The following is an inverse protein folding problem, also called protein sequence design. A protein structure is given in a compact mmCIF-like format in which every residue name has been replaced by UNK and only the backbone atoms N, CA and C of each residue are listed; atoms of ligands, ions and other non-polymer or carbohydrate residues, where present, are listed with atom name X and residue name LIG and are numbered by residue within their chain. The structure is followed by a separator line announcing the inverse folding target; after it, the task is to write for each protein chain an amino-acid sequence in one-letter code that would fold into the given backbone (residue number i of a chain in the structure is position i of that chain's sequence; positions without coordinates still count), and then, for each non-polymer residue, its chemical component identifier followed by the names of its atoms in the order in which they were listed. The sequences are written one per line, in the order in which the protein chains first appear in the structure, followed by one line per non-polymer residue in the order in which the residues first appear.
data_IF_519015620249
#
_entry.id   IF_519015620249
#
_cell.length_a   1.000
_cell.length_b   1.000
_cell.length_c   1.000
_cell.angle_alpha   90.00
_cell.angle_beta   90.00
_cell.angle_gamma   90.00
#
_symmetry.space_group_name_H-M   'P 1'
#
loop_
_entity.id
_entity.type
_entity.pdbx_description
1 polymer ?
2 non-polymer ?
3 water ?
#
# COMPACT_ATOMS: atom_id res chain seq x y z
N UNK A 5 -18.33 -10.21 2.24
CA UNK A 5 -17.78 -10.73 3.53
C UNK A 5 -16.68 -11.78 3.34
N UNK A 6 -15.48 -11.46 3.82
CA UNK A 6 -14.34 -12.37 3.85
C UNK A 6 -13.99 -12.60 5.31
N UNK A 7 -14.20 -13.83 5.82
CA UNK A 7 -13.89 -14.13 7.22
C UNK A 7 -12.44 -14.61 7.46
N UNK A 8 -12.01 -14.48 8.73
CA UNK A 8 -10.76 -15.05 9.22
C UNK A 8 -11.06 -16.21 10.15
N UNK A 9 -10.02 -16.85 10.67
CA UNK A 9 -10.22 -17.97 11.56
C UNK A 9 -11.00 -17.62 12.82
N UNK A 10 -11.79 -18.59 13.27
CA UNK A 10 -12.65 -18.44 14.42
C UNK A 10 -11.78 -18.46 15.68
N UNK A 11 -12.07 -17.56 16.62
CA UNK A 11 -11.50 -17.55 17.96
C UNK A 11 -12.50 -18.17 18.96
N UNK A 12 -11.98 -19.00 19.85
CA UNK A 12 -12.79 -19.60 20.90
C UNK A 12 -12.24 -19.25 22.27
N UNK A 13 -13.15 -19.17 23.23
CA UNK A 13 -12.77 -18.96 24.61
C UNK A 13 -12.38 -17.53 24.93
N UNK A 14 -11.86 -17.38 26.14
CA UNK A 14 -11.61 -16.09 26.74
C UNK A 14 -10.12 -15.69 26.78
N UNK A 15 -9.25 -16.46 26.11
CA UNK A 15 -7.81 -16.14 26.05
C UNK A 15 -7.49 -15.13 24.97
N UNK A 16 -6.21 -14.86 24.76
CA UNK A 16 -5.79 -13.99 23.65
C UNK A 16 -5.93 -14.66 22.28
N UNK A 17 -5.95 -13.82 21.25
CA UNK A 17 -6.16 -14.24 19.88
C UNK A 17 -5.34 -13.30 19.01
N UNK A 18 -4.90 -13.80 17.86
CA UNK A 18 -4.08 -13.05 16.94
C UNK A 18 -4.38 -13.48 15.51
N UNK A 19 -4.56 -12.51 14.61
CA UNK A 19 -4.74 -12.79 13.20
C UNK A 19 -3.69 -12.10 12.37
N UNK A 20 -3.16 -12.82 11.38
CA UNK A 20 -2.34 -12.27 10.31
C UNK A 20 -2.92 -12.74 8.96
N UNK A 21 -2.20 -12.47 7.88
CA UNK A 21 -2.64 -12.81 6.54
C UNK A 21 -2.91 -14.29 6.34
N UNK A 22 -2.08 -15.16 6.93
CA UNK A 22 -2.30 -16.58 6.81
C UNK A 22 -3.62 -17.01 7.46
N UNK A 23 -3.99 -16.39 8.57
CA UNK A 23 -5.21 -16.77 9.31
C UNK A 23 -6.41 -15.86 9.02
N UNK A 24 -6.20 -14.78 8.27
CA UNK A 24 -7.29 -13.87 7.93
C UNK A 24 -7.17 -13.44 6.47
N UNK A 25 -7.99 -14.06 5.61
CA UNK A 25 -7.98 -13.83 4.17
C UNK A 25 -8.33 -12.39 3.74
N UNK A 26 -8.90 -11.62 4.65
CA UNK A 26 -9.23 -10.24 4.40
C UNK A 26 -8.03 -9.30 4.38
N UNK A 27 -6.93 -9.72 5.00
CA UNK A 27 -5.72 -8.90 4.96
C UNK A 27 -5.02 -9.01 3.62
N UNK A 28 -4.32 -7.94 3.27
CA UNK A 28 -3.52 -7.93 2.07
C UNK A 28 -2.46 -9.03 2.14
N UNK A 29 -2.38 -9.79 1.05
CA UNK A 29 -1.32 -10.74 0.85
C UNK A 29 -0.94 -10.75 -0.63
N UNK A 30 0.36 -10.77 -0.88
CA UNK A 30 0.89 -10.83 -2.24
C UNK A 30 1.66 -12.14 -2.46
N UNK A 31 1.09 -13.03 -3.27
CA UNK A 31 1.66 -14.38 -3.41
C UNK A 31 2.98 -14.45 -4.18
N UNK A 32 3.16 -13.61 -5.20
CA UNK A 32 4.43 -13.60 -5.96
C UNK A 32 5.62 -13.20 -5.09
N UNK A 33 5.45 -12.19 -4.25
CA UNK A 33 6.51 -11.76 -3.32
C UNK A 33 6.41 -12.43 -1.95
N UNK A 34 5.31 -13.15 -1.70
CA UNK A 34 5.07 -13.83 -0.42
C UNK A 34 5.15 -12.86 0.75
N UNK A 35 4.42 -11.76 0.61
CA UNK A 35 4.49 -10.68 1.56
C UNK A 35 3.12 -10.30 2.12
N UNK A 36 3.10 -10.05 3.43
CA UNK A 36 1.97 -9.47 4.13
C UNK A 36 2.50 -8.61 5.28
N UNK A 37 1.66 -7.74 5.85
CA UNK A 37 2.15 -6.77 6.83
C UNK A 37 1.29 -6.55 8.06
N UNK A 38 0.07 -7.09 8.06
CA UNK A 38 -0.98 -6.72 8.99
C UNK A 38 -1.23 -7.77 10.09
N UNK A 39 -1.56 -7.30 11.30
CA UNK A 39 -2.06 -8.18 12.36
C UNK A 39 -3.18 -7.56 13.18
N UNK A 40 -4.06 -8.38 13.72
CA UNK A 40 -5.11 -7.97 14.65
C UNK A 40 -5.01 -8.86 15.88
N UNK A 41 -4.87 -8.25 17.06
CA UNK A 41 -4.81 -9.02 18.30
C UNK A 41 -5.89 -8.58 19.26
N UNK A 42 -6.42 -9.55 20.00
CA UNK A 42 -7.32 -9.30 21.11
C UNK A 42 -6.65 -9.82 22.39
N UNK A 43 -6.57 -8.96 23.39
CA UNK A 43 -5.86 -9.27 24.65
C UNK A 43 -6.67 -8.84 25.84
N UNK A 44 -6.42 -9.50 26.96
CA UNK A 44 -6.90 -9.02 28.26
C UNK A 44 -8.41 -9.01 28.40
N UNK A 45 -9.10 -10.01 27.88
CA UNK A 45 -10.55 -10.05 28.03
C UNK A 45 -10.98 -10.08 29.51
N UNK A 46 -11.98 -9.27 29.85
CA UNK A 46 -12.78 -9.50 31.05
C UNK A 46 -14.14 -10.01 30.62
N UNK A 47 -14.29 -11.32 30.58
CA UNK A 47 -15.48 -11.93 30.00
C UNK A 47 -15.47 -11.65 28.51
N UNK A 48 -16.50 -10.97 28.00
CA UNK A 48 -16.54 -10.60 26.60
C UNK A 48 -16.16 -9.14 26.33
N UNK A 49 -15.71 -8.44 27.37
CA UNK A 49 -15.30 -7.04 27.26
C UNK A 49 -13.80 -6.97 27.03
N UNK A 50 -13.41 -6.40 25.89
CA UNK A 50 -12.02 -6.05 25.63
C UNK A 50 -11.76 -4.70 26.27
N UNK A 51 -10.70 -4.60 27.10
CA UNK A 51 -10.40 -3.31 27.70
C UNK A 51 -9.67 -2.39 26.75
N UNK A 52 -9.60 -1.12 27.15
CA UNK A 52 -8.84 -0.11 26.45
C UNK A 52 -7.45 -0.63 26.18
N UNK A 53 -6.98 -0.46 24.93
CA UNK A 53 -5.65 -0.94 24.52
C UNK A 53 -5.60 -2.42 24.18
N UNK A 54 -6.70 -3.12 24.40
CA UNK A 54 -6.75 -4.56 24.21
C UNK A 54 -7.00 -5.01 22.79
N UNK A 55 -7.57 -4.17 21.94
CA UNK A 55 -7.80 -4.51 20.53
C UNK A 55 -6.82 -3.70 19.70
N UNK A 56 -5.90 -4.39 19.03
CA UNK A 56 -4.73 -3.75 18.39
C UNK A 56 -4.55 -4.19 16.95
N UNK A 57 -4.66 -3.24 16.04
CA UNK A 57 -4.30 -3.45 14.64
C UNK A 57 -2.88 -2.91 14.45
N UNK A 58 -2.05 -3.68 13.76
CA UNK A 58 -0.67 -3.27 13.49
C UNK A 58 -0.32 -3.49 12.03
N UNK A 59 0.50 -2.60 11.47
CA UNK A 59 1.05 -2.81 10.14
C UNK A 59 2.48 -2.28 10.01
N UNK A 60 3.31 -3.05 9.31
CA UNK A 60 4.75 -2.78 9.21
C UNK A 60 5.16 -2.85 7.74
N UNK A 61 6.00 -1.90 7.31
CA UNK A 61 6.52 -1.90 5.94
C UNK A 61 7.29 -3.19 5.61
N UNK A 62 7.04 -3.73 4.42
CA UNK A 62 7.83 -4.83 3.85
C UNK A 62 8.38 -4.36 2.51
N UNK A 63 9.45 -5.00 2.04
CA UNK A 63 10.03 -4.66 0.75
C UNK A 63 9.93 -5.84 -0.20
N UNK A 64 9.58 -5.53 -1.45
CA UNK A 64 9.38 -6.54 -2.48
C UNK A 64 10.13 -6.09 -3.73
N UNK A 65 10.60 -7.06 -4.51
CA UNK A 65 11.32 -6.76 -5.74
C UNK A 65 10.38 -6.11 -6.74
N UNK A 66 10.90 -5.17 -7.53
CA UNK A 66 10.16 -4.66 -8.68
C UNK A 66 9.85 -5.82 -9.61
N UNK A 67 8.72 -5.72 -10.31
CA UNK A 67 8.36 -6.67 -11.35
C UNK A 67 9.50 -6.81 -12.35
N UNK A 68 10.01 -5.65 -12.80
CA UNK A 68 11.26 -5.60 -13.56
C UNK A 68 12.44 -5.63 -12.59
N UNK A 69 12.93 -6.83 -12.29
CA UNK A 69 14.03 -6.99 -11.36
C UNK A 69 15.36 -6.87 -12.13
N UNK A 70 16.28 -6.05 -11.59
CA UNK A 70 17.57 -5.81 -12.22
C UNK A 70 18.49 -5.00 -11.28
N UNK A 71 19.08 -5.68 -10.28
CA UNK A 71 20.05 -5.05 -9.37
C UNK A 71 21.18 -4.27 -10.06
N UNK A 72 21.69 -4.79 -11.19
CA UNK A 72 22.74 -4.09 -11.95
C UNK A 72 22.26 -2.76 -12.59
N UNK A 73 20.95 -2.59 -12.75
CA UNK A 73 20.36 -1.33 -13.24
C UNK A 73 19.82 -0.45 -12.10
N UNK A 74 19.89 -0.91 -10.86
CA UNK A 74 19.34 -0.18 -9.71
C UNK A 74 17.87 -0.46 -9.41
N UNK A 75 17.32 -1.53 -9.97
CA UNK A 75 15.95 -1.99 -9.67
C UNK A 75 16.01 -3.15 -8.68
N UNK A 76 15.97 -2.83 -7.38
CA UNK A 76 15.99 -3.85 -6.34
C UNK A 76 14.58 -4.06 -5.74
N UNK A 77 14.26 -3.35 -4.66
CA UNK A 77 12.97 -3.51 -4.00
C UNK A 77 12.22 -2.19 -3.94
N UNK A 78 10.92 -2.27 -3.68
CA UNK A 78 10.11 -1.12 -3.30
C UNK A 78 9.26 -1.48 -2.07
N UNK A 79 8.86 -0.46 -1.28
CA UNK A 79 8.20 -0.75 -0.03
C UNK A 79 6.70 -0.92 -0.22
N UNK A 80 6.09 -1.80 0.57
CA UNK A 80 4.64 -2.01 0.54
C UNK A 80 4.13 -2.08 1.96
N UNK A 81 2.84 -1.77 2.13
CA UNK A 81 2.21 -1.77 3.43
C UNK A 81 0.72 -2.00 3.29
N UNK A 82 0.23 -3.05 3.95
CA UNK A 82 -1.18 -3.22 4.13
C UNK A 82 -1.72 -2.11 5.00
N UNK A 83 -2.84 -1.52 4.59
CA UNK A 83 -3.53 -0.54 5.42
C UNK A 83 -5.03 -0.80 5.31
N UNK A 84 -5.57 -1.39 6.37
CA UNK A 84 -6.96 -1.89 6.40
C UNK A 84 -7.32 -2.72 5.21
N UNK A 85 -6.46 -3.69 4.92
CA UNK A 85 -6.72 -4.70 3.89
C UNK A 85 -6.44 -4.22 2.46
N UNK A 86 -5.94 -3.00 2.29
CA UNK A 86 -5.64 -2.47 0.96
C UNK A 86 -4.14 -2.23 0.83
N UNK A 87 -3.55 -2.61 -0.30
CA UNK A 87 -2.15 -2.31 -0.55
C UNK A 87 -1.93 -0.82 -0.67
N UNK A 88 -0.94 -0.32 0.05
CA UNK A 88 -0.41 1.02 -0.11
C UNK A 88 1.12 0.96 -0.21
N UNK A 89 1.71 1.99 -0.80
CA UNK A 89 3.15 2.14 -0.96
C UNK A 89 3.64 3.34 -0.18
N UNK A 90 4.48 3.13 0.85
CA UNK A 90 5.02 4.28 1.55
C UNK A 90 5.91 5.14 0.65
N UNK A 91 5.72 6.45 0.68
CA UNK A 91 6.48 7.33 -0.22
C UNK A 91 7.96 7.34 0.18
N UNK A 92 8.20 6.99 1.45
CA UNK A 92 9.53 6.82 2.00
C UNK A 92 9.62 5.44 2.68
N UNK A 93 10.47 4.53 2.16
CA UNK A 93 10.49 3.12 2.61
C UNK A 93 10.73 2.84 4.10
N UNK A 94 11.06 3.86 4.90
CA UNK A 94 11.28 3.67 6.32
C UNK A 94 10.19 4.31 7.20
N UNK A 95 9.18 4.91 6.57
CA UNK A 95 8.16 5.68 7.28
C UNK A 95 6.74 5.24 6.90
N UNK A 96 6.01 4.71 7.88
CA UNK A 96 4.66 4.19 7.69
C UNK A 96 3.57 5.26 7.48
N UNK A 97 3.79 6.48 7.96
CA UNK A 97 2.69 7.46 8.02
C UNK A 97 2.33 8.17 6.70
N UNK A 98 3.14 8.06 5.65
CA UNK A 98 2.82 8.72 4.38
C UNK A 98 2.82 7.71 3.23
N UNK A 99 1.67 7.56 2.59
CA UNK A 99 1.44 6.46 1.66
C UNK A 99 0.63 6.88 0.44
N UNK A 100 0.78 6.11 -0.65
CA UNK A 100 0.04 6.32 -1.89
C UNK A 100 -0.32 4.96 -2.48
N UNK A 101 -1.28 4.93 -3.40
CA UNK A 101 -1.61 3.71 -4.15
C UNK A 101 -0.64 3.41 -5.28
N UNK A 102 -0.38 2.13 -5.51
CA UNK A 102 0.42 1.69 -6.67
C UNK A 102 -0.47 1.74 -7.91
N UNK A 103 -0.02 2.40 -8.98
CA UNK A 103 -0.74 2.37 -10.28
C UNK A 103 -0.22 1.25 -11.21
N UNK A 104 1.10 1.19 -11.38
CA UNK A 104 1.76 0.18 -12.21
C UNK A 104 3.02 -0.36 -11.54
N UNK A 105 3.21 -1.67 -11.68
CA UNK A 105 4.47 -2.34 -11.39
C UNK A 105 4.59 -3.38 -12.51
N UNK A 106 5.26 -2.98 -13.59
CA UNK A 106 5.28 -3.75 -14.83
C UNK A 106 6.70 -4.07 -15.30
N UNK A 107 6.82 -5.20 -15.98
CA UNK A 107 8.03 -5.54 -16.71
C UNK A 107 7.73 -5.90 -18.18
N UNK A 108 6.54 -5.54 -18.65
CA UNK A 108 6.17 -5.77 -20.06
C UNK A 108 6.93 -4.81 -20.96
N UNK A 109 6.92 -5.13 -22.26
CA UNK A 109 7.57 -4.30 -23.26
C UNK A 109 6.54 -3.44 -23.97
N UNK A 110 6.76 -2.13 -23.94
CA UNK A 110 5.92 -1.19 -24.68
C UNK A 110 6.79 -0.46 -25.68
N UNK A 111 6.16 0.07 -26.72
CA UNK A 111 6.86 0.87 -27.71
C UNK A 111 6.18 2.22 -27.80
N UNK A 112 6.97 3.30 -27.73
CA UNK A 112 6.45 4.63 -27.92
C UNK A 112 7.07 5.21 -29.19
N UNK A 113 6.21 5.61 -30.12
CA UNK A 113 6.63 6.34 -31.31
C UNK A 113 6.78 7.80 -30.92
N UNK A 114 7.73 8.50 -31.54
CA UNK A 114 8.04 9.88 -31.15
C UNK A 114 6.86 10.86 -31.35
N UNK A 115 5.83 10.48 -32.10
CA UNK A 115 4.58 11.24 -32.12
C UNK A 115 3.58 10.80 -31.05
N UNK A 116 3.86 9.67 -30.41
CA UNK A 116 2.85 8.91 -29.66
C UNK A 116 2.85 9.11 -28.15
N UNK A 117 1.86 8.48 -27.52
CA UNK A 117 1.65 8.52 -26.09
C UNK A 117 1.70 7.11 -25.50
N UNK A 118 1.71 7.05 -24.17
CA UNK A 118 1.46 5.81 -23.45
C UNK A 118 0.66 6.17 -22.21
N UNK A 119 -0.63 5.87 -22.22
CA UNK A 119 -1.50 6.06 -21.06
C UNK A 119 -1.14 5.05 -19.98
N UNK A 120 -0.81 5.54 -18.80
CA UNK A 120 -0.35 4.70 -17.69
C UNK A 120 -1.44 4.40 -16.66
N UNK A 121 -2.64 4.93 -16.88
CA UNK A 121 -3.75 4.80 -15.92
C UNK A 121 -3.91 6.05 -15.07
N UNK A 122 -5.14 6.32 -14.65
CA UNK A 122 -5.45 7.43 -13.73
C UNK A 122 -4.94 8.79 -14.18
N UNK A 123 -5.00 9.06 -15.48
CA UNK A 123 -4.54 10.33 -16.02
C UNK A 123 -3.02 10.54 -16.04
N UNK A 124 -2.24 9.51 -15.70
CA UNK A 124 -0.79 9.60 -15.86
C UNK A 124 -0.43 9.07 -17.25
N UNK A 125 0.44 9.79 -17.95
CA UNK A 125 0.87 9.41 -19.30
C UNK A 125 2.32 9.79 -19.52
N UNK A 126 2.96 9.14 -20.49
CA UNK A 126 4.30 9.53 -20.94
C UNK A 126 4.33 9.72 -22.44
N UNK A 127 4.75 10.91 -22.87
CA UNK A 127 4.88 11.26 -24.28
C UNK A 127 6.34 11.22 -24.72
N UNK A 128 6.57 10.73 -25.92
CA UNK A 128 7.90 10.70 -26.53
C UNK A 128 7.95 11.73 -27.66
N UNK A 129 9.10 12.37 -27.81
CA UNK A 129 9.37 13.28 -28.94
C UNK A 129 10.84 13.20 -29.34
N UNK A 130 11.12 13.63 -30.57
CA UNK A 130 12.47 13.66 -31.10
C UNK A 130 13.12 15.00 -30.78
N UNK A 131 14.33 14.95 -30.22
CA UNK A 131 15.07 16.17 -29.86
C UNK A 131 16.51 16.09 -30.39
N UNK A 132 17.17 17.24 -30.44
CA UNK A 132 18.60 17.29 -30.72
C UNK A 132 19.33 17.76 -29.45
N UNK A 133 20.18 16.88 -28.91
CA UNK A 133 21.19 17.23 -27.90
C UNK A 133 22.45 16.43 -28.29
N UNK A 134 23.47 17.11 -28.83
CA UNK A 134 24.63 16.42 -29.42
C UNK A 134 24.19 15.33 -30.43
N UNK A 135 23.21 15.68 -31.29
CA UNK A 135 22.63 14.74 -32.25
C UNK A 135 21.21 14.33 -31.90
N UNK A 136 20.63 13.47 -32.71
CA UNK A 136 19.24 13.03 -32.51
C UNK A 136 19.08 12.19 -31.22
N UNK A 137 18.16 12.61 -30.36
CA UNK A 137 17.88 11.94 -29.08
C UNK A 137 16.38 11.81 -28.89
N UNK A 138 15.95 10.88 -28.04
CA UNK A 138 14.53 10.75 -27.67
C UNK A 138 14.23 11.50 -26.39
N UNK A 139 13.12 12.23 -26.39
CA UNK A 139 12.71 13.07 -25.28
C UNK A 139 11.40 12.55 -24.72
N UNK A 140 11.42 12.07 -23.48
CA UNK A 140 10.23 11.56 -22.81
C UNK A 140 9.67 12.59 -21.85
N UNK A 141 8.36 12.85 -21.95
CA UNK A 141 7.68 13.81 -21.09
C UNK A 141 6.62 13.12 -20.22
N UNK A 142 6.85 13.15 -18.90
CA UNK A 142 5.88 12.60 -17.93
C UNK A 142 4.83 13.65 -17.59
N UNK A 143 3.56 13.32 -17.83
CA UNK A 143 2.45 14.25 -17.58
C UNK A 143 1.39 13.66 -16.62
N UNK A 144 0.46 14.52 -16.21
CA UNK A 144 -0.58 14.15 -15.26
C UNK A 144 -1.84 14.99 -15.50
N UNK A 145 -2.89 14.35 -16.03
CA UNK A 145 -4.20 14.98 -16.23
C UNK A 145 -4.18 16.23 -17.10
N UNK A 146 -3.13 16.37 -17.92
CA UNK A 146 -2.88 17.60 -18.65
C UNK A 146 -2.02 18.55 -17.84
N UNK A 147 -0.78 18.14 -17.57
CA UNK A 147 0.19 19.00 -16.89
C UNK A 147 1.59 18.38 -16.91
N UNK A 148 2.58 19.17 -17.30
CA UNK A 148 3.98 18.76 -17.24
C UNK A 148 4.37 18.32 -15.81
N UNK A 149 5.30 17.37 -15.70
CA UNK A 149 5.85 16.97 -14.41
C UNK A 149 7.38 16.82 -14.44
N UNK A 150 7.91 16.09 -15.43
CA UNK A 150 9.36 15.94 -15.57
C UNK A 150 9.78 15.42 -16.96
N UNK A 151 11.09 15.51 -17.25
CA UNK A 151 11.65 14.98 -18.50
C UNK A 151 13.03 14.35 -18.34
N UNK A 152 13.40 13.55 -19.33
CA UNK A 152 14.75 13.01 -19.46
C UNK A 152 15.07 12.86 -20.94
N UNK A 153 16.35 12.77 -21.26
CA UNK A 153 16.80 12.55 -22.63
C UNK A 153 17.59 11.24 -22.67
N UNK A 154 17.36 10.46 -23.74
CA UNK A 154 17.80 9.06 -23.78
C UNK A 154 18.79 8.80 -24.91
N UNK A 164 20.22 3.50 -18.26
CA UNK A 164 18.93 3.52 -18.95
C UNK A 164 17.74 3.85 -18.06
N UNK A 165 17.93 3.81 -16.74
CA UNK A 165 16.84 4.05 -15.78
C UNK A 165 16.59 5.54 -15.53
N UNK A 166 15.38 5.98 -15.87
CA UNK A 166 14.91 7.32 -15.54
C UNK A 166 14.04 7.27 -14.26
N UNK A 167 14.37 8.12 -13.28
CA UNK A 167 13.61 8.23 -12.02
C UNK A 167 13.07 9.64 -11.81
N UNK A 168 11.76 9.79 -11.62
CA UNK A 168 11.14 11.10 -11.38
C UNK A 168 10.95 11.37 -9.87
N UNK A 169 11.75 12.30 -9.34
CA UNK A 169 11.73 12.66 -7.93
C UNK A 169 11.08 14.03 -7.72
N UNK A 170 9.91 14.05 -7.07
CA UNK A 170 9.13 15.29 -6.89
C UNK A 170 9.24 15.89 -5.50
N UNK A 171 8.75 17.12 -5.38
CA UNK A 171 8.77 17.87 -4.14
C UNK A 171 7.35 18.14 -3.64
N UNK A 172 7.22 18.35 -2.35
CA UNK A 172 5.93 18.50 -1.67
C UNK A 172 4.94 17.37 -2.00
N UNK A 173 5.38 16.12 -1.85
CA UNK A 173 4.47 14.99 -1.83
C UNK A 173 4.26 14.66 -0.36
N UNK A 174 3.05 14.92 0.12
CA UNK A 174 2.73 14.85 1.56
C UNK A 174 3.78 15.56 2.42
N UNK A 175 4.17 16.76 2.00
CA UNK A 175 5.18 17.56 2.70
C UNK A 175 6.57 16.93 2.77
N UNK A 176 6.89 16.06 1.80
CA UNK A 176 8.21 15.45 1.70
C UNK A 176 8.85 15.80 0.37
N UNK A 177 10.18 15.74 0.34
CA UNK A 177 11.00 16.05 -0.84
C UNK A 177 11.78 14.82 -1.29
N UNK A 178 12.24 14.84 -2.54
CA UNK A 178 13.13 13.80 -3.10
C UNK A 178 12.43 12.44 -3.20
N UNK A 179 11.15 12.47 -3.58
CA UNK A 179 10.28 11.30 -3.57
C UNK A 179 10.13 10.75 -4.99
N UNK A 180 10.63 9.52 -5.20
CA UNK A 180 10.48 8.86 -6.50
C UNK A 180 9.02 8.42 -6.69
N UNK A 181 8.36 8.99 -7.68
CA UNK A 181 6.98 8.63 -8.01
C UNK A 181 6.89 7.80 -9.28
N UNK A 182 7.99 7.74 -10.04
CA UNK A 182 8.03 7.02 -11.32
C UNK A 182 9.43 6.47 -11.59
N UNK A 183 9.49 5.25 -12.11
CA UNK A 183 10.71 4.67 -12.64
C UNK A 183 10.44 4.17 -14.05
N UNK A 184 11.35 4.47 -14.97
CA UNK A 184 11.27 3.97 -16.35
C UNK A 184 12.64 3.46 -16.80
N UNK A 185 12.68 2.22 -17.28
CA UNK A 185 13.89 1.62 -17.83
C UNK A 185 13.72 1.44 -19.33
N UNK A 186 14.71 1.87 -20.09
CA UNK A 186 14.65 1.73 -21.55
C UNK A 186 15.61 0.63 -21.98
N UNK A 187 15.08 -0.31 -22.76
CA UNK A 187 15.84 -1.44 -23.30
C UNK A 187 16.66 -0.99 -24.50
N UNK A 188 16.01 -0.25 -25.39
CA UNK A 188 16.64 0.16 -26.65
C UNK A 188 15.83 1.27 -27.32
N UNK A 189 16.45 1.94 -28.29
CA UNK A 189 15.79 2.98 -29.08
C UNK A 189 16.14 2.82 -30.55
N UNK A 190 15.12 2.76 -31.40
CA UNK A 190 15.29 2.47 -32.83
C UNK A 190 15.02 3.69 -33.67
N UNK A 191 15.78 3.82 -34.76
CA UNK A 191 15.62 4.91 -35.71
C UNK A 191 15.76 4.40 -37.13
N UNK A 197 11.64 5.22 -32.32
CA UNK A 197 10.70 4.66 -31.35
C UNK A 197 11.42 3.92 -30.21
N UNK A 198 10.94 4.12 -28.97
CA UNK A 198 11.62 3.60 -27.77
C UNK A 198 10.98 2.31 -27.29
N UNK A 199 11.77 1.44 -26.67
CA UNK A 199 11.24 0.24 -26.02
C UNK A 199 11.35 0.35 -24.49
N UNK A 200 10.20 0.41 -23.84
CA UNK A 200 10.14 0.40 -22.39
C UNK A 200 10.07 -1.04 -21.89
N UNK A 201 10.89 -1.36 -20.89
CA UNK A 201 10.73 -2.61 -20.13
C UNK A 201 11.13 -2.32 -18.69
N UNK A 202 10.12 -1.94 -17.90
CA UNK A 202 10.34 -1.45 -16.53
C UNK A 202 9.57 -0.16 -16.37
N UNK A 203 8.36 -0.26 -15.82
CA UNK A 203 7.52 0.89 -15.49
C UNK A 203 7.00 0.72 -14.07
N UNK A 204 7.20 1.73 -13.23
CA UNK A 204 6.71 1.72 -11.86
C UNK A 204 6.18 3.11 -11.53
N UNK A 205 4.93 3.19 -11.05
CA UNK A 205 4.26 4.46 -10.82
C UNK A 205 3.32 4.39 -9.62
N UNK A 206 3.34 5.46 -8.83
CA UNK A 206 2.40 5.63 -7.73
C UNK A 206 1.51 6.86 -7.95
N UNK A 207 0.30 6.80 -7.41
CA UNK A 207 -0.66 7.89 -7.55
C UNK A 207 -0.36 8.95 -6.51
N UNK A 208 0.74 9.66 -6.72
CA UNK A 208 1.23 10.67 -5.79
C UNK A 208 0.30 11.85 -5.63
N UNK A 209 -0.54 12.12 -6.62
CA UNK A 209 -1.48 13.26 -6.55
C UNK A 209 -2.61 13.03 -5.52
N UNK A 210 -2.82 11.77 -5.16
CA UNK A 210 -3.86 11.42 -4.20
C UNK A 210 -3.27 10.69 -3.00
N UNK A 211 -2.02 11.00 -2.68
CA UNK A 211 -1.35 10.44 -1.52
C UNK A 211 -2.05 10.88 -0.24
N UNK A 212 -1.69 10.23 0.86
CA UNK A 212 -2.31 10.51 2.14
C UNK A 212 -1.34 10.32 3.30
N UNK A 213 -1.73 10.90 4.43
CA UNK A 213 -0.91 10.96 5.63
C UNK A 213 -1.74 10.43 6.79
N UNK A 214 -1.12 9.57 7.60
CA UNK A 214 -1.72 9.11 8.84
C UNK A 214 -1.15 9.94 10.00
N UNK A 215 -2.05 10.52 10.81
CA UNK A 215 -1.65 11.35 11.94
C UNK A 215 -2.09 10.73 13.27
N UNK A 216 -1.37 11.11 14.31
CA UNK A 216 -1.63 10.74 15.70
C UNK A 216 -3.07 10.99 16.17
N UNK A 217 -3.66 12.09 15.66
CA UNK A 217 -5.04 12.48 15.94
C UNK A 217 -6.13 11.76 15.13
N UNK A 218 -5.78 10.87 14.21
CA UNK A 218 -6.79 10.22 13.38
C UNK A 218 -7.61 9.17 14.14
N UNK A 219 -8.84 9.00 13.68
CA UNK A 219 -9.75 7.98 14.19
C UNK A 219 -10.13 7.05 13.04
N UNK A 220 -10.07 5.75 13.29
CA UNK A 220 -10.49 4.76 12.30
C UNK A 220 -11.51 3.84 12.98
N UNK A 221 -12.75 4.31 13.04
CA UNK A 221 -13.82 3.60 13.74
C UNK A 221 -13.53 3.53 15.23
N UNK A 222 -13.68 2.36 15.82
CA UNK A 222 -13.36 2.19 17.23
C UNK A 222 -11.87 2.01 17.49
N UNK A 223 -11.08 1.93 16.43
CA UNK A 223 -9.62 1.98 16.54
C UNK A 223 -9.21 3.45 16.41
N UNK A 224 -9.22 4.15 17.54
CA UNK A 224 -9.07 5.60 17.56
C UNK A 224 -7.88 6.11 18.40
N UNK A 225 -6.98 5.19 18.76
CA UNK A 225 -5.70 5.54 19.40
C UNK A 225 -4.60 5.12 18.42
N UNK A 226 -4.04 6.10 17.73
CA UNK A 226 -3.05 5.87 16.68
C UNK A 226 -1.63 6.13 17.20
N UNK A 227 -0.77 5.13 17.07
CA UNK A 227 0.64 5.27 17.46
C UNK A 227 1.49 5.01 16.21
N UNK A 228 2.29 6.00 15.82
CA UNK A 228 3.13 5.95 14.65
C UNK A 228 4.59 5.77 15.11
N UNK A 229 5.19 4.65 14.71
CA UNK A 229 6.49 4.22 15.21
C UNK A 229 7.40 3.89 14.03
N UNK A 230 7.78 4.91 13.27
CA UNK A 230 8.69 4.74 12.14
C UNK A 230 8.08 3.91 11.03
N UNK A 231 8.56 2.68 10.88
CA UNK A 231 8.09 1.76 9.83
C UNK A 231 6.83 0.96 10.22
N UNK A 232 6.30 1.20 11.42
CA UNK A 232 5.14 0.51 11.94
C UNK A 232 4.04 1.49 12.37
N UNK A 233 2.79 1.12 12.08
CA UNK A 233 1.60 1.78 12.61
C UNK A 233 0.93 0.82 13.57
N UNK A 234 0.60 1.29 14.76
CA UNK A 234 -0.19 0.55 15.72
C UNK A 234 -1.43 1.39 16.02
N UNK A 235 -2.60 0.77 15.98
CA UNK A 235 -3.85 1.45 16.24
C UNK A 235 -4.71 0.60 17.14
N UNK A 236 -5.07 1.16 18.30
CA UNK A 236 -5.87 0.44 19.28
C UNK A 236 -7.12 1.19 19.72
N UNK A 237 -7.93 0.54 20.54
CA UNK A 237 -9.19 1.08 21.04
C UNK A 237 -9.00 1.91 22.32
N UNK A 238 -9.59 3.11 22.35
CA UNK A 238 -9.52 4.01 23.49
C UNK A 238 -10.60 3.71 24.51
N UNK A 239 -11.75 3.21 24.06
CA UNK A 239 -12.80 2.74 24.95
C UNK A 239 -12.87 1.23 24.95
N UNK A 240 -13.51 0.70 25.98
CA UNK A 240 -13.77 -0.73 26.05
C UNK A 240 -14.58 -1.13 24.82
N UNK A 241 -14.33 -2.34 24.34
CA UNK A 241 -14.97 -2.89 23.16
C UNK A 241 -15.62 -4.20 23.59
N UNK A 242 -16.95 -4.25 23.54
CA UNK A 242 -17.70 -5.40 24.07
C UNK A 242 -18.06 -6.33 22.93
N UNK A 243 -17.71 -7.62 23.07
CA UNK A 243 -18.02 -8.65 22.09
C UNK A 243 -19.40 -9.21 22.39
N UNK A 244 -20.43 -8.42 22.08
CA UNK A 244 -21.81 -8.80 22.36
C UNK A 244 -22.22 -10.03 21.56
N UNK A 245 -22.77 -11.01 22.25
CA UNK A 245 -23.13 -12.30 21.67
C UNK A 245 -24.37 -12.16 20.79
N UNK A 246 -24.47 -13.02 19.78
CA UNK A 246 -25.52 -12.96 18.76
C UNK A 246 -25.51 -11.63 18.00
N UNK A 247 -24.33 -11.17 17.59
CA UNK A 247 -24.24 -9.85 16.97
C UNK A 247 -23.05 -9.67 16.04
N UNK A 248 -23.09 -8.58 15.30
CA UNK A 248 -21.96 -8.06 14.53
C UNK A 248 -21.55 -6.71 15.11
N UNK A 249 -20.24 -6.50 15.29
CA UNK A 249 -19.72 -5.25 15.85
C UNK A 249 -18.61 -4.69 14.98
N UNK A 250 -18.73 -3.42 14.61
CA UNK A 250 -17.71 -2.74 13.81
C UNK A 250 -16.46 -2.53 14.61
N UNK A 251 -15.34 -2.94 14.01
CA UNK A 251 -14.02 -2.59 14.50
C UNK A 251 -13.66 -1.25 13.84
N UNK A 252 -13.71 -1.22 12.51
CA UNK A 252 -13.49 0.01 11.74
C UNK A 252 -13.05 -0.27 10.32
N UNK A 253 -13.24 0.70 9.42
CA UNK A 253 -12.74 0.63 8.04
C UNK A 253 -13.16 -0.62 7.24
N UNK A 254 -14.33 -1.15 7.51
CA UNK A 254 -14.78 -2.35 6.82
C UNK A 254 -14.51 -3.62 7.61
N UNK A 255 -13.78 -3.52 8.72
CA UNK A 255 -13.52 -4.67 9.57
C UNK A 255 -14.55 -4.79 10.68
N UNK A 256 -15.04 -6.01 10.88
CA UNK A 256 -16.05 -6.31 11.88
C UNK A 256 -15.66 -7.57 12.60
N UNK A 257 -16.32 -7.81 13.72
CA UNK A 257 -16.37 -9.12 14.32
C UNK A 257 -17.79 -9.61 14.24
N UNK A 258 -17.93 -10.90 13.98
CA UNK A 258 -19.16 -11.64 14.19
C UNK A 258 -18.99 -12.47 15.43
N UNK A 259 -19.95 -12.38 16.34
CA UNK A 259 -19.88 -13.08 17.59
C UNK A 259 -21.08 -13.98 17.69
N UNK A 260 -20.82 -15.25 17.99
CA UNK A 260 -21.84 -16.28 17.99
C UNK A 260 -22.88 -16.08 19.08
N UNK A 261 -24.06 -16.62 18.79
CA UNK A 261 -25.14 -16.69 19.73
C UNK A 261 -24.95 -17.89 20.66
N UNK A 262 -24.15 -17.75 21.70
CA UNK A 262 -23.98 -18.81 22.69
C UNK A 262 -24.48 -18.32 24.03
N UNK A 263 -24.37 -19.16 25.05
CA UNK A 263 -24.56 -18.69 26.41
C UNK A 263 -23.30 -17.93 26.80
N UNK A 264 -23.37 -17.23 27.93
CA UNK A 264 -22.22 -16.53 28.48
C UNK A 264 -21.17 -17.49 29.04
N UNK A 265 -21.42 -18.79 28.93
CA UNK A 265 -20.43 -19.79 29.31
C UNK A 265 -19.37 -19.96 28.23
N UNK A 266 -19.62 -19.38 27.05
CA UNK A 266 -18.70 -19.47 25.93
C UNK A 266 -18.55 -18.14 25.24
N UNK A 267 -17.56 -18.08 24.37
CA UNK A 267 -17.32 -16.93 23.53
C UNK A 267 -16.75 -17.47 22.25
N UNK A 268 -17.42 -17.22 21.14
CA UNK A 268 -16.90 -17.63 19.85
C UNK A 268 -17.18 -16.51 18.85
N UNK A 269 -16.15 -16.12 18.11
CA UNK A 269 -16.19 -14.95 17.23
C UNK A 269 -15.13 -14.99 16.17
N UNK A 270 -15.37 -14.29 15.06
CA UNK A 270 -14.35 -14.14 14.06
C UNK A 270 -14.40 -12.77 13.44
N UNK A 271 -13.25 -12.30 12.94
CA UNK A 271 -13.24 -11.03 12.27
C UNK A 271 -13.61 -11.23 10.82
N UNK A 272 -14.22 -10.22 10.24
CA UNK A 272 -14.40 -10.21 8.80
C UNK A 272 -14.26 -8.81 8.21
N UNK A 273 -14.08 -8.78 6.90
CA UNK A 273 -13.97 -7.57 6.14
C UNK A 273 -15.18 -7.55 5.22
N UNK A 274 -15.76 -6.37 5.00
CA UNK A 274 -16.80 -6.20 4.00
C UNK A 274 -16.32 -5.45 2.76
X LIG B 1 -18.48 -2.63 20.25
X LIG B 1 -19.40 -3.60 20.72
X LIG B 1 -18.59 -1.41 21.13
X LIG B 1 -18.37 -1.81 22.47
X LIG B 1 -17.60 -0.33 20.68
X LIG B 1 -17.53 0.74 21.59
#
# INVERSE_FOLDING_TARGET
MGTYEIRGQVASGFGDQSWDASSFAGFYYDIDDNVSTETLTVSDLDGNVIPEGGLVYTTTIADVDFEYYNPDAGWDQYPVMGFFAEEYIPINPDKADKIAKLVLDSDDKYTIRTGEMLDLGEGYAIEAKQVDVDGEKVWLEFTKDGEFVDDEIISVSTADDEANTWDVELDDIEDEDDVVVLKVHVNQVFQGAVDSIAQIEGLWLIDYANAMTIESDDEFGNLDDVSIDGDTLKISNEDTFTLTRDSEEEIGEGMYFMIADTSSSDLRYYPYVEKTIGLEHHHHHH
GOL C1 O1 C2 O2 C3 O3
#
